data_IF_402104264387
#
_entry.id   IF_402104264387
#
_cell.length_a   1.000
_cell.length_b   1.000
_cell.length_c   1.000
_cell.angle_alpha   90.00
_cell.angle_beta   90.00
_cell.angle_gamma   90.00
#
_symmetry.space_group_name_H-M   'P 1'
#
loop_
_entity.id
_entity.type
_entity.pdbx_description
1 polymer ?
#
# COMPACT_ATOMS: atom_id res chain seq x y z
N UNK A 1 12.60 6.71 2.70
CA UNK A 1 12.19 5.44 3.78
C UNK A 1 10.84 4.64 2.87
N UNK A 2 10.06 5.33 2.03
CA UNK A 2 8.53 4.31 1.24
C UNK A 2 9.16 3.86 0.15
N UNK A 3 10.13 4.44 -0.10
CA UNK A 3 10.65 3.55 -1.27
C UNK A 3 11.43 1.97 -1.00
N UNK A 4 11.43 1.99 0.14
CA UNK A 4 12.60 0.84 0.48
C UNK A 4 11.57 0.08 1.37
N UNK A 5 10.12 0.23 2.10
CA UNK A 5 9.22 -0.17 2.19
C UNK A 5 7.98 -0.94 1.14
N UNK A 6 7.68 0.03 -0.19
CA UNK A 6 7.32 -0.84 -1.56
C UNK A 6 8.34 -1.60 -2.05
N UNK A 7 9.99 -1.44 -1.89
CA UNK A 7 10.39 -3.07 -2.13
C UNK A 7 10.16 -3.72 -1.57
N UNK A 8 10.48 -4.19 -0.22
CA UNK A 8 10.29 -4.72 0.53
C UNK A 8 8.72 -5.72 0.55
N UNK A 9 7.51 -4.73 0.07
CA UNK A 9 6.38 -5.09 0.25
C UNK A 9 6.65 -6.13 -1.13
N UNK A 10 6.95 -5.64 -2.43
CA UNK A 10 6.98 -6.23 -3.80
C UNK A 10 7.76 -7.47 -3.55
N UNK A 11 9.20 -7.47 -3.30
CA UNK A 11 9.65 -8.53 -2.75
C UNK A 11 8.98 -9.74 -2.15
N UNK A 12 8.08 -9.42 -0.80
CA UNK A 12 7.57 -10.29 -0.12
C UNK A 12 6.43 -11.04 -0.76
N UNK A 13 5.72 -9.87 -1.55
CA UNK A 13 4.32 -10.78 -2.67
C UNK A 13 4.96 -11.15 -3.81
N UNK A 14 6.25 -11.84 -4.05
CA UNK A 14 6.82 -12.63 -5.12
C UNK A 14 7.38 -11.83 -6.29
N UNK A 15 7.46 -10.49 -6.60
CA UNK A 15 8.04 -10.12 -7.00
C UNK A 15 9.80 -10.08 -7.34
N UNK A 16 10.19 -10.69 -8.45
CA UNK A 16 11.26 -11.12 -8.63
C UNK A 16 12.68 -9.84 -8.60
N UNK A 17 13.64 -9.18 -7.22
CA UNK A 17 14.49 -7.98 -7.31
C UNK A 17 15.22 -8.15 -8.69
N UNK A 18 15.56 -9.01 -9.47
CA UNK A 18 16.25 -8.45 -10.73
C UNK A 18 15.39 -8.10 -11.25
N UNK A 19 14.08 -8.20 -11.60
CA UNK A 19 13.12 -7.72 -12.19
C UNK A 19 12.30 -6.40 -11.50
N UNK A 20 12.96 -5.86 -10.78
CA UNK A 20 12.35 -4.25 -10.29
C UNK A 20 12.62 -3.62 -9.94
N UNK A 21 13.01 -2.46 -10.02
CA UNK A 21 13.34 -1.03 -10.20
C UNK A 21 12.65 0.22 -9.99
N UNK A 22 13.59 0.91 -9.31
CA UNK A 22 13.31 2.51 -9.05
C UNK A 22 13.42 3.48 -10.44
N UNK A 23 12.74 3.87 -10.75
CA UNK A 23 12.87 5.17 -12.01
C UNK A 23 12.54 6.52 -10.88
N UNK A 24 13.21 7.51 -11.18
CA UNK A 24 13.20 9.19 -11.17
C UNK A 24 12.13 9.53 -12.28
N UNK A 25 11.44 10.32 -11.48
CA UNK A 25 10.55 10.76 -13.13
C UNK A 25 11.31 12.00 -13.87
N UNK A 26 12.08 12.63 -14.43
CA UNK A 26 12.06 13.66 -15.34
C UNK A 26 11.46 14.85 -14.98
N UNK A 27 11.58 16.04 -15.55
CA UNK A 27 11.00 17.55 -15.24
C UNK A 27 10.34 17.75 -16.10
N UNK A 28 10.21 16.55 -17.14
CA UNK A 28 9.13 17.26 -18.23
C UNK A 28 8.40 15.79 -17.83
N UNK A 29 8.37 14.54 -17.29
CA UNK A 29 7.48 13.99 -17.04
C UNK A 29 6.19 14.21 -15.71
N UNK A 30 6.95 14.85 -14.70
CA UNK A 30 6.57 15.36 -12.96
C UNK A 30 5.02 15.94 -13.38
N UNK A 31 4.12 15.10 -12.26
CA UNK A 31 3.04 15.73 -12.07
C UNK A 31 2.69 17.08 -12.05
N UNK A 32 1.80 18.36 -12.30
CA UNK A 32 1.77 19.32 -11.86
C UNK A 32 1.53 19.90 -10.48
N UNK A 33 1.49 18.80 -9.53
CA UNK A 33 1.17 18.84 -8.00
C UNK A 33 2.65 18.35 -7.32
N UNK A 34 3.95 17.85 -8.00
CA UNK A 34 4.35 17.20 -7.50
C UNK A 34 5.58 17.67 -7.22
N UNK A 35 6.85 17.42 -6.72
CA UNK A 35 7.45 18.18 -6.52
C UNK A 35 9.17 17.22 -6.77
N UNK A 36 8.79 15.85 -6.44
CA UNK A 36 9.84 14.52 -6.65
C UNK A 36 8.63 13.41 -7.29
N UNK A 37 9.11 12.64 -7.91
CA UNK A 37 8.44 11.59 -7.68
C UNK A 37 9.56 10.13 -8.08
N UNK A 38 8.62 8.90 -7.41
CA UNK A 38 9.43 7.60 -7.83
C UNK A 38 8.80 6.74 -7.64
N UNK A 39 8.95 6.05 -9.46
CA UNK A 39 8.18 4.98 -9.55
C UNK A 39 8.66 3.71 -9.01
N UNK A 40 8.23 2.73 -8.22
CA UNK A 40 9.02 1.03 -8.81
C UNK A 40 7.98 0.26 -9.97
N UNK A 41 8.79 0.27 -10.78
CA UNK A 41 8.86 -0.31 -12.35
C UNK A 41 8.99 -1.91 -11.85
N UNK A 42 8.39 -2.51 -12.42
CA UNK A 42 8.23 -4.02 -12.81
C UNK A 42 8.52 -4.44 -14.27
N UNK A 43 9.81 -5.27 -14.64
CA UNK A 43 10.11 -6.30 -15.92
C UNK A 43 8.83 -7.12 -16.09
N UNK A 44 7.95 -7.11 -17.20
CA UNK A 44 7.13 -8.14 -17.44
C UNK A 44 7.00 -8.03 -19.25
N UNK A 45 6.83 -8.70 -19.90
CA UNK A 45 6.28 -9.07 -21.29
C UNK A 45 6.43 -7.67 -21.66
N UNK A 46 5.55 -7.07 -21.12
CA UNK A 46 5.39 -5.67 -21.69
C UNK A 46 6.21 -4.59 -21.48
N UNK A 47 6.99 -5.21 -20.86
CA UNK A 47 8.65 -4.54 -20.81
C UNK A 47 8.79 -3.59 -19.42
N UNK A 48 9.00 -2.53 -19.13
CA UNK A 48 8.65 -2.03 -17.70
C UNK A 48 7.68 -1.35 -17.33
N UNK A 49 6.90 -1.63 -16.73
CA UNK A 49 5.42 -1.03 -16.58
C UNK A 49 5.46 -0.58 -14.77
N UNK A 50 5.07 0.55 -14.76
CA UNK A 50 5.00 1.23 -13.31
C UNK A 50 3.97 1.08 -12.53
N UNK A 51 4.35 0.26 -11.52
CA UNK A 51 3.58 -0.63 -10.48
C UNK A 51 3.11 -0.24 -9.18
N UNK A 52 3.92 1.03 -8.41
CA UNK A 52 3.93 2.03 -7.30
C UNK A 52 4.53 3.44 -7.86
N UNK A 53 3.93 4.16 -7.79
CA UNK A 53 4.30 5.53 -7.75
C UNK A 53 4.51 5.93 -6.57
N UNK A 54 5.42 6.50 -6.72
CA UNK A 54 6.03 7.38 -4.97
C UNK A 54 6.23 8.91 -4.94
N UNK A 55 4.87 9.57 -5.08
CA UNK A 55 5.16 11.15 -5.19
C UNK A 55 5.48 11.67 -3.71
N UNK A 56 6.21 12.92 -4.04
CA UNK A 56 6.38 13.68 -3.08
C UNK A 56 5.29 15.06 -3.33
N UNK A 57 4.39 15.57 -2.91
CA UNK A 57 2.94 16.53 -3.34
C UNK A 57 3.15 17.56 -2.88
N UNK A 58 4.11 17.69 -2.20
CA UNK A 58 4.37 18.68 -1.10
C UNK A 58 3.06 19.07 -0.56
N UNK A 59 2.75 20.39 -0.09
CA UNK A 59 1.62 20.75 0.63
C UNK A 59 0.20 21.26 -0.60
N UNK A 60 -0.10 20.74 -2.05
CA UNK A 60 -0.57 21.33 -3.10
C UNK A 60 -1.81 21.19 -2.65
N UNK A 61 -2.26 20.14 -2.31
CA UNK A 61 -3.50 19.23 -2.27
C UNK A 61 -4.38 20.75 -1.32
N UNK A 62 -3.88 20.79 0.17
CA UNK A 62 -4.17 20.83 0.96
C UNK A 62 -4.56 22.58 0.98
N UNK A 63 -3.99 22.92 0.04
CA UNK A 63 -3.40 24.39 -0.44
C UNK A 63 -4.87 24.93 -1.58
N UNK A 64 -4.71 23.78 -2.06
CA UNK A 64 -6.25 23.96 -3.35
C UNK A 64 -7.35 23.73 -2.48
N UNK A 65 -7.49 23.08 -2.31
CA UNK A 65 -8.54 22.03 -1.31
C UNK A 65 -9.24 23.77 -0.61
N UNK A 66 -8.02 23.95 0.27
CA UNK A 66 -8.54 25.65 1.60
C UNK A 66 -8.52 26.67 0.67
N UNK A 67 -8.50 27.08 -0.82
CA UNK A 67 -8.54 27.97 -1.51
C UNK A 67 -9.93 27.91 -2.16
N UNK A 68 -10.24 26.60 -2.72
CA UNK A 68 -11.73 26.24 -3.26
C UNK A 68 -12.95 26.32 -2.21
N UNK A 69 -12.55 26.00 -1.42
CA UNK A 69 -13.51 25.82 -0.19
C UNK A 69 -13.77 27.08 1.18
N UNK A 70 -12.37 27.88 1.32
CA UNK A 70 -12.28 28.43 2.63
C UNK A 70 -12.08 27.97 4.01
N UNK A 71 -12.10 26.82 3.62
CA UNK A 71 -12.17 26.28 4.63
C UNK A 71 -10.31 25.88 5.06
N UNK A 72 -10.03 26.23 6.35
CA UNK A 72 -8.43 25.93 6.71
C UNK A 72 -8.10 24.34 6.39
N UNK A 73 -7.31 23.74 6.02
CA UNK A 73 -6.83 22.69 5.98
C UNK A 73 -5.03 22.78 6.44
N UNK A 74 -5.37 22.99 7.87
CA UNK A 74 -3.27 22.91 8.79
C UNK A 74 -3.55 22.16 9.93
N UNK A 75 -2.01 22.16 10.34
CA UNK A 75 -1.75 21.49 11.63
C UNK A 75 -1.29 22.67 12.20
N UNK A 76 -1.46 22.33 14.07
CA UNK A 76 -0.60 23.22 14.43
C UNK A 76 0.58 22.77 15.44
N UNK A 77 1.50 23.29 15.38
CA UNK A 77 2.58 22.39 16.31
C UNK A 77 2.95 23.94 17.61
N UNK A 78 3.27 23.25 18.44
CA UNK A 78 3.65 24.27 19.68
C UNK A 78 4.67 24.63 19.81
N UNK A 79 5.30 25.98 19.86
CA UNK A 79 6.47 26.34 19.94
C UNK A 79 6.75 25.75 21.55
N UNK A 80 8.71 25.58 21.00
CA UNK A 80 9.24 25.16 22.80
C UNK A 80 8.95 26.44 23.68
N UNK A 81 9.06 27.49 23.32
CA UNK A 81 8.71 29.15 23.98
C UNK A 81 8.08 29.97 23.04
N UNK A 82 6.75 30.54 23.72
CA UNK A 82 6.16 31.30 23.11
C UNK A 82 6.91 32.82 22.16
N UNK A 83 6.57 32.89 21.05
CA UNK A 83 7.43 34.00 20.52
C UNK A 83 6.39 35.22 20.25
N UNK A 84 7.00 36.35 20.32
CA UNK A 84 6.71 37.54 20.14
C UNK A 84 6.77 38.21 18.75
N UNK A 85 6.10 38.71 18.11
CA UNK A 85 6.04 38.81 16.77
C UNK A 85 4.95 39.93 16.73
N UNK A 86 5.79 40.88 15.87
CA UNK A 86 5.59 42.26 15.50
C UNK A 86 4.43 42.11 14.76
N UNK A 87 3.01 42.31 14.29
CA UNK A 87 2.24 42.27 13.24
C UNK A 87 1.72 43.12 12.86
N UNK A 88 1.64 44.11 11.72
CA UNK A 88 1.34 45.01 11.15
C UNK A 88 0.08 44.35 9.36
N UNK A 89 -0.81 44.84 10.01
CA UNK A 89 -2.30 44.30 9.33
C UNK A 89 -3.15 45.41 9.04
N UNK A 90 -3.47 45.60 7.53
CA UNK A 90 -4.69 46.59 6.87
C UNK A 90 -5.42 46.23 8.02
N UNK A 91 -6.36 46.73 8.62
CA UNK A 91 -7.59 47.23 9.53
C UNK A 91 -8.42 47.80 8.81
N UNK A 92 -9.50 46.97 7.64
CA UNK A 92 -10.84 47.59 7.01
C UNK A 92 -11.90 48.10 8.22
N UNK A 93 -12.79 48.94 7.52
CA UNK A 93 -13.64 49.53 8.18
C UNK A 93 -15.04 48.98 7.72
N UNK A 94 -14.98 47.71 7.75
CA UNK A 94 -16.04 46.45 6.92
C UNK A 94 -17.85 47.87 6.94
N UNK A 95 -18.04 48.47 7.98
CA UNK A 95 -19.55 49.26 7.65
C UNK A 95 -19.30 50.32 6.69
N UNK A 96 -18.12 50.93 5.96
CA UNK A 96 -17.73 52.48 5.21
C UNK A 96 -17.62 51.28 3.68
N UNK A 97 -17.00 50.39 4.04
CA UNK A 97 -16.18 49.47 2.82
C UNK A 97 -17.55 48.92 2.02
N UNK A 98 -18.55 48.23 2.99
CA UNK A 98 -19.83 48.00 2.64
C UNK A 98 -21.19 49.02 2.46
N UNK A 99 -21.25 49.82 2.68
CA UNK A 99 -21.82 51.38 2.30
C UNK A 99 -21.27 51.72 0.72
N UNK A 100 -19.87 51.47 0.47
CA UNK A 100 -19.30 51.99 -0.97
C UNK A 100 -19.04 51.44 -1.54
N UNK A 101 -18.32 49.73 -1.78
CA UNK A 101 -18.47 49.29 -2.58
C UNK A 101 -19.52 48.29 -3.17
N UNK A 102 -20.48 47.63 -1.85
CA UNK A 102 -21.63 46.94 -2.34
C UNK A 102 -21.13 45.39 -2.32
N UNK A 103 -21.21 45.02 -3.73
CA UNK A 103 -21.62 44.03 -4.12
C UNK A 103 -19.74 43.51 -4.31
N UNK A 104 -18.98 44.32 -4.47
CA UNK A 104 -17.42 44.39 -4.54
C UNK A 104 -16.75 44.42 -3.35
N UNK A 105 -17.50 44.46 -2.30
CA UNK A 105 -16.81 44.99 -0.76
C UNK A 105 -16.23 43.63 -0.23
N UNK A 106 -16.76 42.57 -0.87
CA UNK A 106 -16.24 41.21 -0.16
C UNK A 106 -14.96 40.62 -0.92
N UNK A 107 -14.35 41.18 -2.40
CA UNK A 107 -13.16 41.25 -3.06
C UNK A 107 -12.60 42.59 -2.35
N UNK A 108 -12.96 43.90 -2.28
CA UNK A 108 -11.98 44.73 -1.40
C UNK A 108 -11.71 44.02 0.12
N UNK A 109 -12.47 43.24 0.50
CA UNK A 109 -11.60 42.81 1.67
C UNK A 109 -10.97 41.94 1.93
N UNK A 110 -11.19 40.79 0.56
CA UNK A 110 -10.12 39.89 0.72
C UNK A 110 -8.67 40.15 -0.08
N UNK A 111 -9.02 41.29 -0.86
CA UNK A 111 -7.82 42.01 -1.36
C UNK A 111 -6.59 42.40 -0.45
N UNK A 112 -7.50 43.37 0.53
CA UNK A 112 -6.80 44.06 1.94
C UNK A 112 -6.16 42.83 2.92
N UNK A 113 -6.93 42.29 2.84
CA UNK A 113 -6.54 41.00 3.92
C UNK A 113 -5.41 40.03 3.04
N UNK A 114 -5.11 40.17 1.99
CA UNK A 114 -3.80 39.41 0.92
C UNK A 114 -2.74 40.26 1.07
N UNK A 115 -2.42 41.40 1.38
CA UNK A 115 -1.42 42.42 1.36
C UNK A 115 -0.08 42.11 2.13
N UNK A 116 1.01 41.79 1.27
CA UNK A 116 2.03 42.09 2.23
C UNK A 116 2.59 43.17 3.06
N UNK A 117 3.52 42.52 3.90
CA UNK A 117 4.06 43.89 4.95
C UNK A 117 4.36 44.99 4.10
N UNK A 118 5.58 44.85 2.69
CA UNK A 118 5.81 45.90 1.76
C UNK A 118 4.94 46.60 1.61
N UNK A 119 3.26 46.17 1.15
CA UNK A 119 2.54 47.07 0.57
C UNK A 119 1.72 47.82 1.42
N UNK A 120 1.59 46.99 2.61
CA UNK A 120 0.79 47.69 3.86
C UNK A 120 1.64 48.70 4.30
N UNK A 121 3.26 49.00 4.43
CA UNK A 121 3.84 50.06 4.06
C UNK A 121 3.32 51.13 3.19
N UNK A 122 3.29 50.93 1.88
CA UNK A 122 2.54 51.24 0.96
C UNK A 122 1.64 51.95 0.83
N UNK A 123 0.82 51.36 1.56
CA UNK A 123 -0.92 52.03 1.87
C UNK A 123 -0.34 52.58 2.74
N UNK A 124 -0.04 52.88 4.05
CA UNK A 124 0.19 53.89 5.05
C UNK A 124 0.62 54.99 4.36
N UNK A 125 1.38 55.54 3.60
CA UNK A 125 1.85 55.78 3.09
C UNK A 125 1.44 57.14 2.15
N UNK A 126 0.62 55.67 0.82
CA UNK A 126 -0.55 56.87 0.23
C UNK A 126 -1.86 57.02 0.91
N UNK A 127 -1.92 56.65 1.78
CA UNK A 127 -2.95 56.84 2.27
C UNK A 127 -3.01 58.40 3.05
N UNK A 128 -1.66 58.68 3.65
CA UNK A 128 -1.40 60.01 4.14
C UNK A 128 -1.77 60.95 3.28
N UNK A 129 -1.18 60.53 1.82
CA UNK A 129 -1.82 61.71 0.58
C UNK A 129 -3.19 61.74 0.21
N UNK A 130 -4.10 60.55 0.50
CA UNK A 130 -5.68 60.65 0.58
C UNK A 130 -5.94 59.48 -0.07
N UNK A 131 -5.31 58.65 -0.96
CA UNK A 131 -6.35 57.56 -1.49
C UNK A 131 -4.79 56.93 -1.60
N UNK A 132 -5.12 55.09 -1.88
CA UNK A 132 -4.10 54.50 -2.31
C UNK A 132 -5.05 53.33 -3.41
N UNK A 133 -4.83 53.47 -4.03
CA UNK A 133 -4.95 52.60 -5.63
C UNK A 133 -4.94 50.71 -5.31
N UNK A 134 -6.02 49.92 -5.29
CA UNK A 134 -5.98 48.80 -4.42
C UNK A 134 -5.91 47.91 -5.96
N UNK A 135 -5.46 47.12 -6.52
CA UNK A 135 -5.91 46.23 -7.78
C UNK A 135 -6.30 44.91 -7.04
N UNK A 136 -8.12 44.84 -7.33
CA UNK A 136 -8.29 43.23 -7.02
C UNK A 136 -7.99 42.45 -8.11
N UNK A 137 -8.68 40.96 -7.84
CA UNK A 137 -8.40 39.52 -8.27
C UNK A 137 -8.56 39.79 -9.77
N UNK A 138 -9.45 40.58 -10.21
CA UNK A 138 -10.00 40.68 -11.53
C UNK A 138 -8.93 41.53 -12.28
N UNK A 139 -7.84 41.93 -11.42
CA UNK A 139 -7.47 43.19 -12.09
C UNK A 139 -7.70 44.59 -12.42
N UNK A 140 -8.88 44.56 -12.02
CA UNK A 140 -9.49 45.87 -11.12
C UNK A 140 -9.04 46.49 -10.70
N UNK A 141 -9.57 48.24 -10.49
CA UNK A 141 -8.30 48.82 -9.07
C UNK A 141 -9.47 49.76 -8.72
N UNK A 142 -9.38 49.72 -7.35
CA UNK A 142 -10.26 50.31 -6.13
C UNK A 142 -9.75 51.56 -5.74
N UNK A 143 -10.22 52.78 -5.19
CA UNK A 143 -9.48 53.42 -4.54
C UNK A 143 -9.79 53.43 -3.05
N UNK A 144 -9.09 53.26 -2.48
CA UNK A 144 -9.37 53.19 -0.41
C UNK A 144 -8.81 54.25 0.13
N UNK A 145 -9.67 54.87 1.04
CA UNK A 145 -9.54 56.46 1.88
C UNK A 145 -9.24 55.45 3.33
N UNK A 146 -8.16 56.62 3.77
CA UNK A 146 -8.35 56.52 5.25
C UNK A 146 -9.42 56.28 6.21
N UNK A 147 -10.50 56.58 5.74
CA UNK A 147 -12.13 56.30 6.53
C UNK A 147 -12.71 55.05 6.06
N UNK A 148 -11.38 53.98 5.02
CA UNK A 148 -11.91 52.44 4.71
C UNK A 148 -10.88 51.66 5.08
N UNK A 149 -10.19 52.28 5.72
CA UNK A 149 -8.81 51.05 6.13
C UNK A 149 -8.11 51.87 6.82
N UNK A 150 -7.64 51.42 7.94
CA UNK A 150 -6.30 52.05 8.70
C UNK A 150 -5.31 50.86 8.97
N UNK A 151 -4.12 51.22 9.30
CA UNK A 151 -2.80 49.77 9.35
C UNK A 151 -2.61 49.73 10.75
N UNK A 152 -3.07 49.25 11.37
CA UNK A 152 -2.14 48.54 12.95
C UNK A 152 -0.63 47.91 12.91
N UNK A 153 -0.34 48.25 13.69
CA UNK A 153 0.78 47.85 14.58
C UNK A 153 0.60 47.12 15.78
N UNK A 154 0.93 45.93 16.32
CA UNK A 154 1.05 45.64 17.17
C UNK A 154 1.75 44.43 17.33
N UNK A 155 2.08 44.00 19.15
CA UNK A 155 2.91 42.41 18.99
C UNK A 155 1.33 41.32 19.67
N UNK A 156 2.04 40.78 19.03
CA UNK A 156 1.01 38.89 19.10
C UNK A 156 2.06 38.11 20.09
N UNK A 157 1.63 37.66 20.85
CA UNK A 157 2.79 36.52 21.75
C UNK A 157 2.05 35.58 20.84
N UNK A 158 2.55 34.33 20.22
CA UNK A 158 2.23 33.63 19.62
C UNK A 158 3.15 31.97 20.26
N UNK A 159 2.28 30.84 20.41
CA UNK A 159 1.83 30.09 21.17
C UNK A 159 2.16 29.03 20.32
N UNK A 160 1.70 28.71 18.80
CA UNK A 160 1.77 27.60 18.32
C UNK A 160 2.67 28.13 16.77
N UNK A 161 2.78 27.21 16.37
CA UNK A 161 3.28 27.32 14.16
C UNK A 161 2.35 26.97 13.63
N UNK A 162 1.68 27.56 12.35
CA UNK A 162 0.69 26.65 12.11
C UNK A 162 1.62 26.11 10.42
N UNK A 163 1.52 25.18 10.52
CA UNK A 163 1.76 23.86 9.09
C UNK A 163 1.14 23.23 8.39
N UNK A 164 1.42 23.84 6.85
CA UNK A 164 0.71 23.15 6.00
C UNK A 164 1.05 21.46 5.49
N UNK A 165 0.81 20.59 6.05
CA UNK A 165 1.08 19.29 5.88
C UNK A 165 2.05 18.70 4.48
N UNK A 166 3.02 18.71 4.42
CA UNK A 166 3.66 18.40 3.22
C UNK A 166 2.88 16.59 3.10
N UNK A 167 2.76 15.93 1.42
CA UNK A 167 2.10 14.65 1.87
C UNK A 167 3.10 13.90 0.75
N UNK A 168 3.59 12.71 1.38
CA UNK A 168 4.42 11.39 0.33
C UNK A 168 2.87 10.65 0.13
N UNK A 169 2.69 10.48 -1.37
CA UNK A 169 1.82 9.54 -1.44
C UNK A 169 2.47 8.18 -2.62
N UNK A 170 2.59 7.27 -1.80
CA UNK A 170 2.94 5.80 -2.08
C UNK A 170 1.54 5.25 -2.82
N UNK A 171 1.20 5.28 -4.05
CA UNK A 171 0.13 4.34 -4.90
C UNK A 171 0.15 3.38 -5.55
N UNK A 172 -0.42 2.71 -5.39
CA UNK A 172 -0.19 1.02 -5.42
C UNK A 172 -1.31 0.82 -6.71
N UNK A 173 -0.68 0.09 -8.02
CA UNK A 173 -1.53 -0.45 -9.08
C UNK A 173 -1.51 -2.03 -8.83
N UNK A 174 -3.03 -2.35 -7.60
CA UNK A 174 -2.49 -3.62 -7.12
C UNK A 174 -3.04 -4.56 -8.72
N UNK A 175 -3.56 -4.35 -9.62
CA UNK A 175 -3.60 -4.98 -10.72
C UNK A 175 -2.47 -5.23 -11.39
N UNK A 176 -1.73 -4.38 -11.69
CA UNK A 176 -0.27 -4.53 -12.32
C UNK A 176 0.35 -5.22 -11.23
N UNK A 177 0.62 -5.30 -10.00
CA UNK A 177 1.67 -5.95 -9.33
C UNK A 177 1.40 -7.10 -9.15
N UNK A 178 -0.02 -7.62 -9.75
CA UNK A 178 -0.25 -9.03 -9.15
C UNK A 178 -0.25 -9.44 -10.80
N UNK A 179 -0.04 -8.69 -11.59
CA UNK A 179 0.07 -9.44 -13.13
C UNK A 179 1.79 -9.64 -13.14
N UNK A 180 2.60 -8.91 -12.61
CA UNK A 180 3.50 -8.87 -12.20
C UNK A 180 3.90 -9.89 -11.43
N UNK A 181 3.90 -10.32 -10.91
CA UNK A 181 4.05 -11.59 -9.19
C UNK A 181 3.32 -12.69 -10.23
N UNK A 182 2.02 -13.00 -11.09
CA UNK A 182 1.73 -13.73 -11.99
C UNK A 182 2.87 -14.19 -13.21
N UNK A 183 3.27 -13.20 -13.18
CA UNK A 183 4.35 -13.32 -14.60
C UNK A 183 5.82 -13.98 -14.25
N UNK A 184 5.87 -13.10 -12.94
CA UNK A 184 7.76 -13.55 -12.82
C UNK A 184 7.09 -14.99 -11.69
N UNK A 185 6.02 -15.15 -11.34
CA UNK A 185 6.43 -16.44 -10.95
C UNK A 185 5.45 -17.73 -11.95
N UNK A 186 5.36 -17.41 -12.68
CA UNK A 186 4.71 -18.92 -14.04
C UNK A 186 5.69 -19.42 -14.32
N UNK A 187 5.74 -20.83 -13.93
CA UNK A 187 6.71 -21.56 -14.33
C UNK A 187 5.97 -23.23 -15.14
N UNK A 188 7.30 -23.69 -15.87
CA UNK A 188 7.08 -24.92 -16.12
C UNK A 188 7.60 -25.81 -15.81
N UNK A 189 7.02 -27.39 -15.14
CA UNK A 189 8.05 -28.52 -14.74
C UNK A 189 8.83 -28.93 -15.60
N UNK A 190 10.12 -29.78 -15.34
CA UNK A 190 11.24 -30.22 -16.16
C UNK A 190 10.47 -31.35 -16.93
N UNK A 191 10.67 -31.71 -17.87
CA UNK A 191 10.18 -32.68 -18.82
C UNK A 191 8.46 -33.04 -19.45
N UNK A 192 7.59 -31.88 -18.39
CA UNK A 192 6.17 -32.24 -18.99
C UNK A 192 5.27 -30.79 -19.14
N UNK A 193 5.72 -30.22 -20.42
CA UNK A 193 5.05 -28.70 -20.33
C UNK A 193 3.93 -28.51 -20.33
N UNK A 194 3.11 -29.48 -20.37
CA UNK A 194 1.43 -29.11 -19.84
C UNK A 194 1.16 -29.53 -18.34
N UNK A 195 2.55 -29.37 -17.33
CA UNK A 195 1.97 -28.94 -16.03
C UNK A 195 2.65 -27.67 -15.89
N UNK A 196 2.17 -26.76 -15.70
CA UNK A 196 2.49 -25.52 -15.07
C UNK A 196 2.14 -25.01 -13.29
N UNK A 197 2.56 -24.25 -13.17
CA UNK A 197 2.80 -23.75 -11.76
C UNK A 197 2.93 -22.33 -11.46
N UNK A 198 2.19 -22.02 -10.23
CA UNK A 198 2.70 -20.56 -10.12
C UNK A 198 3.33 -20.52 -8.59
N UNK A 199 4.46 -20.38 -8.81
CA UNK A 199 5.29 -20.03 -7.39
C UNK A 199 5.02 -19.15 -6.24
N UNK A 200 3.74 -18.90 -6.01
CA UNK A 200 3.95 -17.61 -5.53
C UNK A 200 4.45 -17.72 -3.89
N UNK A 201 4.56 -16.92 -3.28
CA UNK A 201 5.18 -17.00 -1.28
C UNK A 201 3.85 -17.66 -1.03
N UNK A 202 3.92 -18.75 -0.15
CA UNK A 202 2.71 -19.16 1.01
C UNK A 202 2.23 -17.84 1.42
N UNK A 203 2.83 -16.44 1.72
CA UNK A 203 1.65 -15.61 2.39
C UNK A 203 1.01 -14.98 1.72
N UNK A 204 1.04 -15.02 -0.01
CA UNK A 204 -0.06 -14.32 -0.30
C UNK A 204 -0.85 -15.66 -1.54
N UNK A 205 -0.42 -16.81 -1.58
CA UNK A 205 -0.72 -18.22 -2.12
C UNK A 205 -2.68 -17.79 -1.31
N UNK A 206 -3.68 -18.46 -2.94
CA UNK A 206 -5.01 -17.80 -2.29
C UNK A 206 -5.26 -19.10 -1.70
N UNK A 207 -4.44 -20.50 -1.70
CA UNK A 207 -4.91 -21.80 -0.73
C UNK A 207 -3.69 -22.11 -0.33
N UNK A 208 -3.45 -21.95 0.89
CA UNK A 208 -2.34 -22.71 1.81
C UNK A 208 -2.12 -24.38 1.45
N UNK A 209 -3.11 -24.74 1.78
CA UNK A 209 -3.08 -26.16 1.57
C UNK A 209 -3.94 -27.37 0.97
N UNK A 210 -3.59 -27.87 0.15
CA UNK A 210 -4.10 -29.04 -0.51
C UNK A 210 -4.82 -30.40 0.69
N UNK A 211 -5.54 -31.03 0.53
CA UNK A 211 -5.80 -32.44 1.64
C UNK A 211 -6.26 -33.36 0.44
N UNK A 212 -5.18 -34.28 0.13
CA UNK A 212 -5.33 -35.34 -1.15
C UNK A 212 -5.05 -36.74 -0.60
N UNK A 213 -6.24 -37.30 -0.55
CA UNK A 213 -6.55 -38.88 -0.10
C UNK A 213 -5.75 -39.75 -1.29
N UNK A 214 -4.44 -40.51 -0.88
CA UNK A 214 -3.78 -41.34 -2.07
C UNK A 214 -4.51 -42.07 -3.38
N UNK A 215 -5.90 -42.07 -3.12
CA UNK A 215 -6.96 -43.21 -4.19
C UNK A 215 -8.56 -43.01 -3.09
N UNK A 216 -9.27 -43.60 -3.86
CA UNK A 216 -10.87 -43.63 -3.23
C UNK A 216 -11.45 -44.40 -2.54
N UNK A 217 -10.12 -44.68 -1.29
CA UNK A 217 -10.84 -45.87 -0.42
C UNK A 217 -11.46 -45.27 0.80
N UNK A 218 -12.39 -45.91 1.17
CA UNK A 218 -13.41 -45.08 2.54
C UNK A 218 -12.59 -45.02 3.49
N UNK A 219 -11.66 -45.63 3.66
CA UNK A 219 -11.06 -45.89 5.39
C UNK A 219 -10.11 -44.22 5.33
N UNK A 220 -9.55 -43.39 3.63
CA UNK A 220 -9.38 -42.51 3.93
C UNK A 220 -10.13 -41.06 4.59
N UNK A 221 -11.64 -41.12 4.15
CA UNK A 221 -12.52 -40.31 4.54
C UNK A 221 -12.26 -39.64 5.89
N UNK A 222 -12.70 -40.45 7.01
CA UNK A 222 -11.98 -39.67 8.21
C UNK A 222 -10.95 -38.95 8.60
N UNK A 223 -9.74 -39.27 7.91
CA UNK A 223 -8.64 -38.52 8.00
C UNK A 223 -9.01 -37.10 6.99
N UNK A 224 -9.41 -37.52 6.18
CA UNK A 224 -9.48 -36.10 5.53
C UNK A 224 -10.67 -34.89 5.77
N UNK A 225 -11.38 -35.52 6.67
CA UNK A 225 -12.70 -34.71 7.72
C UNK A 225 -11.50 -34.22 8.84
N UNK A 226 -11.18 -34.88 9.35
CA UNK A 226 -10.60 -34.31 10.57
C UNK A 226 -9.03 -33.56 10.39
N UNK A 227 -8.50 -33.66 9.61
CA UNK A 227 -7.43 -32.54 9.51
C UNK A 227 -8.06 -31.61 8.28
N UNK A 228 -9.17 -31.52 7.79
CA UNK A 228 -9.96 -30.24 6.76
C UNK A 228 -10.40 -29.53 8.48
N UNK A 229 -10.98 -29.85 9.61
CA UNK A 229 -11.15 -29.38 10.37
C UNK A 229 -10.42 -28.76 11.21
N UNK A 230 -9.19 -29.67 11.41
CA UNK A 230 -7.91 -29.21 11.97
C UNK A 230 -7.17 -27.92 11.09
N UNK A 231 -7.16 -28.20 10.26
CA UNK A 231 -6.58 -26.82 9.42
C UNK A 231 -7.86 -25.63 9.11
N UNK A 232 -8.97 -25.91 9.70
CA UNK A 232 -9.38 -24.53 9.62
C UNK A 232 -9.46 -23.71 10.96
N UNK A 233 -9.53 -24.93 12.06
CA UNK A 233 -8.99 -24.32 13.35
C UNK A 233 -8.04 -23.92 13.29
N UNK A 234 -6.70 -23.88 12.66
CA UNK A 234 -5.78 -22.68 12.89
C UNK A 234 -5.60 -22.14 12.07
N UNK A 235 -7.07 -21.52 11.28
CA UNK A 235 -6.85 -20.42 10.48
C UNK A 235 -6.04 -20.80 9.16
N UNK A 236 -5.56 -22.02 8.93
CA UNK A 236 -4.91 -22.57 7.32
C UNK A 236 -6.01 -22.38 6.30
N UNK A 237 -6.53 -21.91 4.74
CA UNK A 237 -7.16 -21.66 4.24
C UNK A 237 -6.74 -23.20 3.20
N UNK A 238 -7.76 -24.50 2.65
CA UNK A 238 -7.28 -25.03 2.14
C UNK A 238 -8.28 -25.41 1.17
N UNK A 239 -8.19 -26.54 0.68
CA UNK A 239 -8.99 -27.19 -0.84
C UNK A 239 -8.68 -28.85 -0.06
N UNK A 240 -10.11 -29.25 -0.18
CA UNK A 240 -10.10 -31.15 -0.23
C UNK A 240 -10.38 -31.43 -1.73
N UNK A 241 -9.81 -32.19 -2.46
CA UNK A 241 -9.48 -32.64 -3.79
C UNK A 241 -9.06 -34.33 -3.88
N UNK A 242 -10.72 -34.86 -3.38
CA UNK A 242 -11.25 -36.32 -3.75
C UNK A 242 -11.70 -36.50 -4.63
N UNK A 243 -11.46 -36.11 -5.92
CA UNK A 243 -12.05 -36.02 -7.04
C UNK A 243 -11.23 -37.63 -7.42
N UNK A 244 -12.00 -37.97 -8.83
CA UNK A 244 -11.44 -39.45 -9.63
C UNK A 244 -10.23 -39.05 -9.86
N UNK A 245 -9.06 -39.54 -9.69
CA UNK A 245 -7.70 -39.29 -10.73
C UNK A 245 -6.64 -39.41 -9.85
N UNK A 246 -5.78 -40.19 -10.52
CA UNK A 246 -4.14 -40.28 -9.96
C UNK A 246 -3.85 -39.06 -9.22
N UNK A 247 -3.15 -39.45 -7.76
CA UNK A 247 -2.27 -38.63 -6.90
C UNK A 247 -1.36 -37.37 -7.84
N UNK A 248 -0.60 -37.64 -8.90
CA UNK A 248 -0.18 -36.85 -9.88
C UNK A 248 -0.82 -35.85 -10.50
N UNK A 249 -1.97 -36.67 -10.77
CA UNK A 249 -3.15 -35.16 -11.73
C UNK A 249 -3.60 -34.13 -10.61
N UNK A 250 -4.10 -34.69 -9.52
CA UNK A 250 -4.22 -33.86 -8.25
C UNK A 250 -3.26 -32.95 -8.22
N UNK A 251 -1.78 -33.52 -7.73
CA UNK A 251 -0.94 -32.27 -7.72
C UNK A 251 -0.79 -31.14 -8.74
N UNK A 252 -0.82 -31.95 -9.91
CA UNK A 252 -1.22 -30.61 -11.27
C UNK A 252 -1.72 -29.72 -11.25
N UNK A 253 -3.12 -30.02 -10.85
CA UNK A 253 -4.39 -28.81 -10.36
C UNK A 253 -3.91 -28.41 -9.34
N UNK A 254 -3.55 -28.78 -8.28
CA UNK A 254 -2.72 -27.85 -7.13
C UNK A 254 -1.58 -26.89 -7.29
N UNK A 255 -1.00 -27.49 -7.70
CA UNK A 255 -0.06 -27.11 -8.41
C UNK A 255 -0.24 -25.28 -9.06
N UNK A 256 -0.93 -25.48 -10.09
CA UNK A 256 -1.37 -24.98 -11.72
C UNK A 256 -1.97 -23.58 -10.72
N UNK A 257 -3.25 -23.66 -9.47
CA UNK A 257 -3.62 -22.92 -8.72
C UNK A 257 -2.98 -22.05 -7.59
N UNK A 258 -1.61 -22.24 -7.71
CA UNK A 258 -0.23 -22.20 -6.99
C UNK A 258 -0.70 -22.46 -5.29
N UNK A 259 -1.42 -23.56 -4.83
CA UNK A 259 -1.37 -24.03 -3.27
C UNK A 259 0.44 -24.55 -3.41
N UNK A 260 0.54 -23.70 -2.04
CA UNK A 260 2.43 -24.16 -1.63
C UNK A 260 2.48 -25.31 -1.80
N UNK A 261 1.06 -25.74 -0.47
CA UNK A 261 1.36 -27.07 0.06
C UNK A 261 0.48 -28.19 0.14
N UNK A 262 1.13 -29.89 -0.21
CA UNK A 262 -0.27 -30.49 -0.26
C UNK A 262 -0.05 -31.65 0.93
N UNK A 263 -1.40 -32.20 1.23
CA UNK A 263 -1.00 -33.05 2.17
C UNK A 263 -1.79 -34.60 1.72
N UNK A 264 -0.91 -35.60 1.44
CA UNK A 264 -1.16 -36.70 0.99
C UNK A 264 -1.81 -37.96 2.32
N UNK A 265 -3.14 -38.45 2.15
CA UNK A 265 -3.38 -39.48 3.23
C UNK A 265 -3.03 -40.76 2.36
N UNK A 266 -2.49 -41.63 3.18
CA UNK A 266 -2.04 -42.85 1.97
C UNK A 266 -2.44 -43.89 3.04
N UNK A 267 -2.35 -45.29 2.61
CA UNK A 267 -1.79 -46.41 3.28
C UNK A 267 -1.04 -46.50 4.56
N UNK A 268 -0.18 -45.72 5.05
CA UNK A 268 0.69 -45.59 5.95
C UNK A 268 -0.01 -44.52 7.27
N UNK A 269 -0.94 -43.72 6.53
CA UNK A 269 -1.69 -43.05 7.72
C UNK A 269 -2.63 -43.54 8.14
N UNK A 270 -3.41 -44.88 7.80
CA UNK A 270 -3.98 -45.71 8.76
C UNK A 270 -3.13 -46.67 9.61
N UNK A 271 -1.66 -46.93 9.77
CA UNK A 271 -1.21 -47.20 10.84
C UNK A 271 -0.90 -46.38 12.02
N UNK A 272 -0.55 -46.95 13.04
CA UNK A 272 -0.52 -46.33 14.31
C UNK A 272 0.81 -46.15 14.43
N UNK A 273 1.92 -45.02 14.97
CA UNK A 273 0.73 -43.32 15.10
C UNK A 273 0.46 -43.35 13.62
N UNK A 274 -0.57 -42.30 13.79
CA UNK A 274 -1.33 -41.58 12.38
C UNK A 274 -0.32 -40.80 11.83
N UNK A 275 0.12 -40.68 10.84
CA UNK A 275 0.74 -39.99 9.76
C UNK A 275 0.66 -39.44 8.77
N UNK A 276 0.69 -38.61 8.02
CA UNK A 276 0.46 -38.25 6.47
C UNK A 276 1.60 -36.88 5.98
N UNK A 277 1.85 -37.66 4.48
CA UNK A 277 2.77 -36.90 4.07
C UNK A 277 2.86 -35.38 3.51
N UNK A 278 3.41 -34.40 3.97
CA UNK A 278 3.50 -33.10 3.67
C UNK A 278 4.70 -32.66 2.15
N UNK A 279 3.78 -32.45 1.18
CA UNK A 279 4.89 -31.86 -0.28
C UNK A 279 4.80 -30.68 -0.02
N UNK A 280 5.85 -30.13 -0.86
CA UNK A 280 5.77 -28.77 -1.02
C UNK A 280 5.98 -28.77 -2.71
N UNK A 281 5.05 -27.13 -2.93
CA UNK A 281 5.28 -26.91 -4.06
C UNK A 281 5.78 -26.97 -5.21
N UNK A 282 7.40 -26.23 -5.12
CA UNK A 282 8.47 -25.67 -5.95
C UNK A 282 9.09 -27.06 -6.48
N UNK A 283 9.70 -27.05 -5.10
CA UNK A 283 10.94 -28.09 -4.88
C UNK A 283 10.23 -29.87 -5.44
N UNK A 284 8.99 -29.86 -5.06
CA UNK A 284 7.76 -31.65 -4.98
C UNK A 284 8.47 -32.39 -4.00
N UNK A 285 9.26 -31.86 -3.29
CA UNK A 285 10.11 -32.47 -1.99
C UNK A 285 8.92 -32.73 -0.76
N UNK A 286 8.96 -34.23 -0.29
CA UNK A 286 8.04 -34.68 0.43
C UNK A 286 8.83 -34.96 1.80
N UNK A 287 7.51 -34.75 3.04
CA UNK A 287 8.40 -34.99 4.60
C UNK A 287 7.37 -36.28 5.29
N UNK A 288 7.61 -37.19 6.18
CA UNK A 288 6.68 -37.78 6.85
C UNK A 288 5.75 -36.96 8.06
N UNK A 289 4.59 -36.49 8.55
CA UNK A 289 4.79 -35.71 10.24
C UNK A 289 3.36 -36.23 10.49
N UNK A 290 3.31 -36.39 11.75
CA UNK A 290 2.10 -37.07 12.69
C UNK A 290 1.10 -35.87 12.17
N UNK A 291 -0.13 -36.51 12.40
CA UNK A 291 -1.44 -35.33 11.99
C UNK A 291 -1.48 -34.55 13.24
N UNK A 292 -1.27 -34.90 14.38
CA UNK A 292 -1.27 -33.74 15.45
C UNK A 292 -0.57 -32.77 15.27
N UNK A 293 0.71 -32.79 14.78
CA UNK A 293 1.80 -31.65 14.58
C UNK A 293 1.12 -30.89 13.00
N UNK A 294 0.54 -31.72 12.01
CA UNK A 294 0.78 -31.17 10.99
C UNK A 294 0.11 -29.76 10.47
N UNK A 295 -1.05 -29.58 10.75
CA UNK A 295 -1.97 -28.29 10.78
C UNK A 295 -0.95 -26.92 11.15
N UNK A 296 -0.53 -27.53 12.75
CA UNK A 296 0.54 -26.33 13.05
C UNK A 296 1.60 -25.80 12.06
N UNK A 297 2.45 -26.85 11.60
CA UNK A 297 3.62 -26.98 10.56
C UNK A 297 2.84 -26.15 9.51
N UNK A 298 2.17 -26.83 8.89
CA UNK A 298 1.35 -25.62 7.70
C UNK A 298 1.07 -24.36 7.95
N UNK A 299 0.17 -24.05 9.04
CA UNK A 299 0.02 -22.81 9.66
C UNK A 299 1.22 -21.87 9.68
N UNK A 300 2.57 -22.57 10.00
CA UNK A 300 3.83 -21.54 10.13
C UNK A 300 4.41 -21.77 9.09
N UNK A 301 4.50 -22.42 8.11
CA UNK A 301 4.76 -21.94 6.54
C UNK A 301 3.96 -20.84 5.72
N UNK A 302 2.45 -21.22 6.00
CA UNK A 302 1.80 -20.37 5.31
C UNK A 302 2.24 -19.40 5.71
N UNK A 303 2.23 -18.52 7.39
CA UNK A 303 2.95 -17.53 8.14
C UNK A 303 4.52 -17.02 7.34
N UNK A 304 4.89 -17.86 7.04
CA UNK A 304 6.37 -17.60 6.66
C UNK A 304 7.41 -17.55 7.90
N UNK A 305 6.39 -18.13 9.15
CA UNK A 305 7.29 -18.10 10.30
C UNK A 305 8.91 -19.24 10.36
N UNK A 306 8.33 -20.56 10.03
CA UNK A 306 9.20 -21.10 9.28
C UNK A 306 9.75 -21.43 7.83
N UNK A 307 10.61 -22.27 7.43
CA UNK A 307 10.89 -22.35 5.54
C UNK A 307 11.04 -23.79 5.22
N UNK A 308 10.40 -23.92 4.10
CA UNK A 308 11.03 -25.60 3.54
C UNK A 308 12.32 -26.37 4.10
N UNK A 309 13.21 -25.47 4.25
CA UNK A 309 14.29 -26.32 4.32
C UNK A 309 14.15 -26.51 5.78
N UNK A 310 13.88 -25.62 6.71
CA UNK A 310 13.86 -26.05 7.96
C UNK A 310 12.87 -27.29 8.52
N UNK A 311 12.10 -27.27 7.87
CA UNK A 311 10.54 -28.47 7.72
C UNK A 311 11.57 -30.00 7.40
N UNK A 312 12.47 -29.95 5.94
CA UNK A 312 13.35 -30.88 5.62
C UNK A 312 14.22 -31.36 6.45
N UNK A 313 14.66 -30.56 7.37
CA UNK A 313 15.85 -30.57 7.89
C UNK A 313 15.10 -31.17 9.53
N UNK A 314 14.00 -31.32 9.93
CA UNK A 314 13.20 -31.89 11.41
C UNK A 314 12.44 -32.88 10.73
N UNK A 315 12.23 -33.26 9.79
CA UNK A 315 11.10 -34.43 9.47
C UNK A 315 11.53 -35.19 8.74
N UNK A 316 10.96 -36.81 8.80
CA UNK A 316 11.91 -37.71 7.97
C UNK A 316 11.28 -37.54 6.47
N UNK A 317 12.44 -37.40 5.43
CA UNK A 317 12.10 -37.61 4.16
C UNK A 317 11.42 -38.58 3.60
N UNK A 318 10.26 -38.26 3.04
CA UNK A 318 9.26 -39.41 2.09
C UNK A 318 9.77 -40.15 0.83
N UNK A 319 10.41 -40.80 0.78
CA UNK A 319 11.29 -41.43 -0.56
C UNK A 319 9.90 -42.23 -1.51
N UNK A 320 9.49 -43.01 -0.53
CA UNK A 320 8.40 -44.69 -0.54
C UNK A 320 7.64 -44.82 0.15
N UNK A 321 6.32 -45.78 -0.06
CA UNK A 321 5.57 -46.25 1.12
C UNK A 321 6.07 -47.51 1.55
N UNK A 322 6.00 -47.87 2.94
CA UNK A 322 6.68 -48.92 2.88
C UNK A 322 5.46 -49.92 3.18
N UNK A 323 3.97 -49.78 2.72
CA UNK A 323 3.03 -50.73 2.31
C UNK A 323 2.65 -50.67 0.79
N UNK A 324 3.71 -51.79 0.06
CA UNK A 324 3.30 -51.99 -1.39
C UNK A 324 2.01 -53.15 -0.82
N UNK A 325 0.86 -52.65 -0.64
CA UNK A 325 -0.05 -53.85 -0.69
C UNK A 325 -0.75 -53.82 -2.08
N UNK A 326 -1.12 -55.33 -2.76
CA UNK A 326 -1.61 -55.85 -3.86
C UNK A 326 -2.88 -55.01 -4.26
#
# INVERSE_FOLDING_TARGET
YFMARIHKFLIKVGVDPKRLRFRQHMSNEMAHYACDCWDAECLTSYGWIECVGCADRSAYDLTQHTKATGVRLAAEKKLPAPKIVDVVEAAPNRGVIGKTFRKEAKNVLDALGALSNEKIDELEKSLAEGVYKLKLADESEVEVTKDMVAVKRYQKTVHVEEIIPSVIEPSFGIGRVMYAVFEHNFKKRDGDEMRTYLSLPPVVAPLKCSVLPLSGNADFVPFVKVLSQELTRVDVSHKVDDSSGSIGRRYARTDEIAIPFGITIDFDTLKKPHSATLRERDSMGQVRINLDELPGVVRDLANGKITWSEVEAKYPKFEQQETNEA
#
